data_IF_100065730263
#
_entry.id   IF_100065730263
#
_cell.length_a   1.000
_cell.length_b   1.000
_cell.length_c   1.000
_cell.angle_alpha   90.00
_cell.angle_beta   90.00
_cell.angle_gamma   90.00
#
_symmetry.space_group_name_H-M   'P 1'
#
loop_
_entity.id
_entity.type
_entity.pdbx_description
1 polymer ?
#
# COMPACT_ATOMS: atom_id res chain seq x y z
N UNK A 1 -4.07 10.12 -10.61
CA UNK A 1 -3.40 9.68 -9.76
C UNK A 1 -3.82 8.60 -8.85
N UNK A 2 -2.89 8.64 -7.65
CA UNK A 2 -3.42 6.98 -6.91
C UNK A 2 -4.84 7.42 -6.28
N UNK A 3 -5.32 8.43 -6.11
CA UNK A 3 -6.90 8.29 -5.50
C UNK A 3 -7.89 7.97 -6.61
N UNK A 4 -7.50 8.64 -7.58
CA UNK A 4 -8.65 8.41 -9.04
C UNK A 4 -8.64 6.77 -9.05
N UNK A 5 -7.20 6.49 -9.53
CA UNK A 5 -7.59 4.65 -9.38
C UNK A 5 -8.08 3.93 -7.98
N UNK A 6 -7.64 4.41 -6.55
CA UNK A 6 -8.98 4.01 -5.91
C UNK A 6 -10.43 4.15 -5.78
N UNK A 7 -10.48 5.62 -6.42
CA UNK A 7 -11.98 6.17 -6.25
C UNK A 7 -13.09 5.63 -7.25
N UNK A 8 -12.15 5.03 -8.50
CA UNK A 8 -12.58 4.27 -9.91
C UNK A 8 -12.82 2.66 -9.55
N UNK A 9 -11.92 2.20 -8.75
CA UNK A 9 -12.17 1.02 -8.08
C UNK A 9 -13.27 0.68 -7.32
N UNK A 10 -13.04 1.68 -6.10
CA UNK A 10 -14.58 1.51 -5.20
C UNK A 10 -15.68 1.56 -6.06
N UNK A 11 -15.73 2.17 -6.75
CA UNK A 11 -17.30 2.69 -7.70
C UNK A 11 -17.15 1.23 -8.17
N UNK A 12 -16.40 0.62 -8.89
CA UNK A 12 -16.69 -0.32 -9.62
C UNK A 12 -16.78 -1.79 -8.43
N UNK A 13 -16.43 -2.07 -7.50
CA UNK A 13 -16.69 -2.68 -6.43
C UNK A 13 -17.89 -2.73 -5.54
N UNK A 14 -18.14 -1.57 -5.64
CA UNK A 14 -19.48 -1.02 -4.74
C UNK A 14 -20.88 -1.49 -6.11
N UNK A 15 -20.29 -1.20 -7.50
CA UNK A 15 -21.81 -1.47 -8.46
C UNK A 15 -21.63 -2.99 -8.50
N UNK A 16 -20.41 -3.90 -8.51
CA UNK A 16 -20.54 -5.49 -8.33
C UNK A 16 -21.22 -6.32 -7.43
N UNK A 17 -21.19 -5.40 -6.15
CA UNK A 17 -21.48 -6.03 -4.76
C UNK A 17 -22.98 -5.59 -4.22
N UNK A 18 -23.21 -4.44 -5.19
CA UNK A 18 -24.79 -3.60 -4.99
C UNK A 18 -24.92 -2.64 -3.84
N UNK A 19 -23.45 -2.40 -3.06
CA UNK A 19 -23.50 -1.37 -2.19
C UNK A 19 -23.42 0.33 -2.81
N UNK A 20 -24.83 1.07 -2.27
CA UNK A 20 -24.81 2.14 -2.38
C UNK A 20 -23.86 3.43 -1.84
N UNK A 21 -23.26 4.31 -2.67
CA UNK A 21 -22.12 5.18 -2.64
C UNK A 21 -22.98 6.12 -2.80
N UNK A 22 -22.55 7.56 -1.95
CA UNK A 22 -22.96 8.64 -1.77
C UNK A 22 -22.63 9.51 -3.00
N UNK A 23 -22.19 8.93 -3.95
CA UNK A 23 -21.54 9.67 -5.19
C UNK A 23 -21.60 9.19 -6.24
N UNK A 24 -21.90 9.55 -7.44
CA UNK A 24 -21.41 9.11 -8.80
C UNK A 24 -20.03 9.20 -9.44
N UNK A 25 -20.09 8.93 -10.89
CA UNK A 25 -19.16 8.65 -11.96
C UNK A 25 -19.04 10.28 -12.11
N UNK A 26 -20.07 10.90 -12.38
CA UNK A 26 -20.07 12.18 -12.17
C UNK A 26 -19.54 13.30 -11.05
N UNK A 27 -20.19 12.83 -10.14
CA UNK A 27 -19.41 13.41 -8.70
C UNK A 27 -17.58 13.57 -9.26
N UNK A 28 -17.32 11.78 -9.53
CA UNK A 28 -16.03 11.93 -9.33
C UNK A 28 -15.32 12.33 -10.37
N UNK A 29 -15.85 12.43 -11.58
CA UNK A 29 -15.36 13.57 -12.58
C UNK A 29 -14.84 14.70 -12.22
N UNK A 30 -16.49 15.55 -11.72
CA UNK A 30 -15.77 16.94 -11.44
C UNK A 30 -14.87 17.18 -10.29
N UNK A 31 -14.82 16.07 -9.26
CA UNK A 31 -13.54 16.31 -8.18
C UNK A 31 -12.18 15.94 -8.87
N UNK A 32 -12.00 15.64 -10.19
CA UNK A 32 -10.83 15.39 -10.55
C UNK A 32 -10.56 16.50 -11.35
N UNK A 33 -11.43 17.23 -12.29
CA UNK A 33 -11.70 18.19 -12.73
C UNK A 33 -10.72 19.49 -11.89
N UNK A 34 -11.58 19.50 -10.64
CA UNK A 34 -11.64 20.58 -8.97
C UNK A 34 -10.03 20.18 -8.98
N UNK A 35 -9.41 19.32 -9.36
CA UNK A 35 -8.14 18.54 -8.54
C UNK A 35 -6.93 19.53 -8.47
N UNK A 36 -6.54 20.25 -7.57
CA UNK A 36 -4.57 21.05 -7.87
C UNK A 36 -3.77 19.94 -7.29
N UNK A 37 -2.44 20.21 -7.83
CA UNK A 37 -1.73 19.36 -7.26
C UNK A 37 -0.70 20.43 -6.90
N UNK A 38 0.01 20.03 -5.02
CA UNK A 38 0.78 20.61 -5.33
C UNK A 38 2.49 20.48 -4.78
N UNK A 39 3.63 20.92 -5.21
CA UNK A 39 4.63 19.71 -4.88
C UNK A 39 4.99 19.82 -3.07
N UNK A 40 5.46 19.19 -2.74
CA UNK A 40 5.48 18.60 -1.20
C UNK A 40 6.87 20.01 -0.75
N UNK A 41 6.95 20.39 0.43
CA UNK A 41 7.79 21.65 0.79
C UNK A 41 7.24 22.71 0.11
N UNK A 42 6.77 22.78 -0.91
CA UNK A 42 6.15 24.11 -1.31
C UNK A 42 5.08 25.00 -0.40
N UNK A 43 4.73 26.55 -0.66
CA UNK A 43 3.89 26.50 -0.02
C UNK A 43 2.59 27.06 -1.20
N UNK A 44 1.48 27.09 -0.99
CA UNK A 44 0.14 27.94 -1.58
C UNK A 44 -0.49 28.23 -0.69
N UNK A 45 -1.70 28.88 -1.14
CA UNK A 45 -2.93 29.66 -0.53
C UNK A 45 -3.81 29.30 -1.14
N UNK A 46 -4.98 29.33 0.19
CA UNK A 46 -6.26 29.20 0.05
C UNK A 46 -7.17 30.11 0.95
N UNK A 47 -7.39 31.09 0.44
CA UNK A 47 -8.06 32.65 0.92
C UNK A 47 -7.14 33.08 1.92
N UNK A 48 -6.94 32.87 2.96
CA UNK A 48 -6.40 33.88 3.63
C UNK A 48 -5.47 32.68 4.73
N UNK A 49 -5.77 31.66 4.31
CA UNK A 49 -4.55 30.48 4.92
C UNK A 49 -3.33 29.99 3.76
N UNK A 50 -1.85 30.17 4.88
CA UNK A 50 -0.89 29.18 3.50
C UNK A 50 -0.83 27.85 4.17
N UNK A 51 -0.68 26.65 3.42
CA UNK A 51 -0.41 25.41 2.84
C UNK A 51 1.03 24.91 2.72
N UNK A 52 1.44 24.27 3.69
CA UNK A 52 2.34 23.01 2.89
C UNK A 52 2.14 21.44 3.17
N UNK A 53 2.53 20.84 2.24
CA UNK A 53 2.75 19.25 2.16
C UNK A 53 4.49 19.11 3.25
N UNK A 54 3.76 18.16 3.55
CA UNK A 54 5.22 16.98 4.26
C UNK A 54 5.09 15.50 3.84
N UNK A 55 6.20 15.18 3.77
CA UNK A 55 5.94 13.67 3.56
C UNK A 55 5.64 12.48 4.74
N UNK A 56 4.37 12.09 5.22
CA UNK A 56 4.20 11.50 6.34
C UNK A 56 4.26 9.92 6.44
N UNK A 57 5.46 9.99 5.46
CA UNK A 57 6.25 8.16 5.59
C UNK A 57 5.28 7.07 6.03
N UNK A 58 3.77 7.06 5.68
CA UNK A 58 2.99 5.73 5.68
C UNK A 58 2.93 5.00 4.68
N UNK A 59 2.83 5.76 3.45
CA UNK A 59 2.96 5.08 2.15
C UNK A 59 3.33 5.63 1.25
N UNK A 60 3.39 5.63 -0.08
CA UNK A 60 4.13 6.53 -1.15
C UNK A 60 2.51 7.46 -1.61
N UNK A 61 3.05 8.77 -1.32
CA UNK A 61 2.50 9.88 -1.28
C UNK A 61 1.26 10.37 -0.10
N UNK A 62 1.69 9.83 1.04
CA UNK A 62 0.97 10.20 2.47
C UNK A 62 1.80 11.55 2.78
N UNK A 63 0.77 12.28 3.08
CA UNK A 63 1.18 13.89 3.59
C UNK A 63 0.32 14.07 4.64
N UNK A 64 1.47 15.44 5.73
CA UNK A 64 1.01 15.58 6.31
C UNK A 64 1.17 16.96 5.84
N UNK A 65 -0.33 17.82 6.45
CA UNK A 65 -0.66 19.18 5.97
C UNK A 65 -0.21 20.30 6.89
N UNK A 66 0.66 21.40 6.85
CA UNK A 66 0.82 22.37 7.75
C UNK A 66 0.07 23.15 7.37
N UNK A 67 -0.75 24.25 8.08
CA UNK A 67 -1.74 25.13 7.74
C UNK A 67 -1.24 26.68 8.48
N UNK A 68 -0.87 27.55 7.96
CA UNK A 68 -0.50 28.42 8.39
C UNK A 68 -1.78 29.81 8.96
N UNK A 69 -2.13 29.75 9.51
CA UNK A 69 -2.90 31.15 9.92
C UNK A 69 -2.54 32.36 10.11
N UNK A 70 -2.63 33.69 10.48
CA UNK A 70 -3.04 34.83 10.80
C UNK A 70 -2.71 34.94 12.37
N UNK A 71 -2.59 33.73 12.92
CA UNK A 71 -2.73 33.57 14.55
C UNK A 71 -1.72 32.17 14.77
N UNK A 72 -1.96 30.97 14.11
CA UNK A 72 -1.72 30.30 14.40
C UNK A 72 -1.31 28.91 13.82
N UNK A 73 -0.23 27.79 13.63
CA UNK A 73 0.38 26.63 12.85
C UNK A 73 0.01 25.66 13.25
N UNK A 74 -0.58 25.24 12.63
CA UNK A 74 -1.92 23.90 12.60
C UNK A 74 -0.67 22.96 11.40
N UNK A 75 -0.54 21.64 12.66
CA UNK A 75 -0.42 20.61 11.66
C UNK A 75 -1.61 19.31 11.86
N UNK A 76 -1.97 18.88 10.85
CA UNK A 76 -2.78 17.63 10.51
C UNK A 76 -1.59 16.53 10.17
N UNK A 77 -1.50 15.52 10.99
CA UNK A 77 -0.71 13.84 10.34
C UNK A 77 -1.40 13.47 9.47
N UNK A 78 -2.43 13.41 8.68
CA UNK A 78 -3.21 12.17 8.89
C UNK A 78 -2.42 10.78 9.02
N UNK A 79 -2.26 9.66 7.93
CA UNK A 79 -1.45 8.78 8.99
C UNK A 79 0.22 8.66 8.47
N UNK A 80 0.57 8.53 9.93
CA UNK A 80 2.20 8.63 9.63
C UNK A 80 2.88 7.32 10.24
N UNK A 81 4.49 7.27 9.66
CA UNK A 81 5.22 6.35 9.88
C UNK A 81 6.57 7.37 9.78
N UNK A 82 7.25 7.28 11.35
CA UNK A 82 8.54 8.12 11.53
C UNK A 82 9.78 7.50 11.12
N UNK A 83 9.50 6.15 11.04
CA UNK A 83 10.45 5.11 10.31
C UNK A 83 10.32 5.13 8.93
N UNK A 84 11.76 4.74 8.66
CA UNK A 84 12.23 4.69 6.94
C UNK A 84 11.57 3.32 6.76
N UNK A 85 10.84 3.24 5.43
CA UNK A 85 10.57 1.87 4.97
C UNK A 85 11.07 2.37 3.70
N UNK A 86 11.11 0.70 3.07
CA UNK A 86 11.58 0.71 1.59
C UNK A 86 11.29 1.30 0.53
N UNK A 87 10.20 2.04 0.70
CA UNK A 87 9.38 2.51 -0.35
C UNK A 87 9.03 3.90 -0.19
N UNK A 88 9.42 4.51 1.24
CA UNK A 88 8.86 6.00 1.81
C UNK A 88 10.17 6.11 2.97
N UNK A 89 10.17 7.47 2.46
CA UNK A 89 11.38 8.01 3.79
C UNK A 89 10.29 8.88 5.00
N UNK A 90 10.72 7.99 6.13
CA UNK A 90 10.17 8.24 7.28
C UNK A 90 9.51 9.75 7.39
N UNK A 91 8.41 10.49 8.31
CA UNK A 91 7.94 11.72 8.51
C UNK A 91 9.14 12.34 9.46
N UNK A 92 9.50 13.36 9.14
CA UNK A 92 10.46 14.47 9.84
C UNK A 92 9.24 15.65 10.81
N UNK A 93 9.97 15.86 11.84
CA UNK A 93 9.29 16.82 12.98
C UNK A 93 9.24 18.37 12.26
N UNK A 94 8.11 18.48 12.06
CA UNK A 94 7.22 20.07 11.81
C UNK A 94 7.18 20.63 12.76
N UNK A 95 7.51 22.00 13.40
CA UNK A 95 7.07 22.78 14.31
C UNK A 95 5.73 23.28 14.25
N UNK A 96 4.73 23.43 15.15
CA UNK A 96 3.65 23.77 15.04
C UNK A 96 2.81 24.30 16.50
N UNK A 97 1.84 25.39 16.42
CA UNK A 97 1.03 25.37 17.61
C UNK A 97 0.23 24.72 18.02
N UNK A 98 -0.59 23.95 17.30
CA UNK A 98 -1.79 23.18 17.09
C UNK A 98 -1.18 21.67 16.28
N UNK A 99 -1.28 20.21 16.73
CA UNK A 99 -0.50 19.14 16.49
C UNK A 99 -2.15 18.02 16.87
N UNK A 100 -2.66 17.62 15.34
CA UNK A 100 -3.97 16.90 14.87
C UNK A 100 -2.93 15.57 14.56
N UNK A 101 -2.93 14.57 15.17
CA UNK A 101 -1.89 13.42 14.56
C UNK A 101 -3.01 11.85 15.41
N UNK A 102 -2.97 11.32 14.26
CA UNK A 102 -3.11 9.64 14.32
C UNK A 102 -3.15 9.10 15.80
N UNK A 103 -3.22 8.01 16.37
CA UNK A 103 -3.00 7.30 17.68
C UNK A 103 -3.40 5.75 17.43
N UNK A 104 -3.42 5.41 16.05
CA UNK A 104 -3.95 4.06 15.88
C UNK A 104 -2.69 3.13 16.77
N UNK A 105 -1.67 3.42 16.73
CA UNK A 105 -0.68 2.55 17.69
C UNK A 105 -0.31 2.99 18.93
N UNK A 106 -1.18 3.96 19.42
CA UNK A 106 -1.03 5.11 20.74
C UNK A 106 -0.85 3.94 22.23
N UNK A 107 0.30 3.99 22.61
CA UNK A 107 0.67 2.96 23.77
C UNK A 107 1.36 1.91 23.28
N UNK A 108 1.22 1.09 22.03
CA UNK A 108 2.33 0.20 21.56
C UNK A 108 3.29 0.16 20.91
N UNK A 109 4.42 -0.58 21.43
CA UNK A 109 5.46 -0.54 21.10
C UNK A 109 5.67 -1.74 19.74
N UNK A 110 6.38 -1.15 18.42
CA UNK A 110 6.20 -2.08 17.33
C UNK A 110 7.60 -3.00 17.80
N UNK A 111 7.70 -4.27 17.47
CA UNK A 111 9.00 -5.00 17.75
C UNK A 111 10.08 -4.48 16.23
N UNK A 112 11.71 -4.79 16.61
CA UNK A 112 12.25 -4.36 15.47
C UNK A 112 12.22 -4.63 14.39
N UNK A 113 11.60 -4.14 13.11
CA UNK A 113 11.33 -4.45 11.77
C UNK A 113 12.54 -5.18 11.04
N UNK A 114 13.68 -5.31 11.84
CA UNK A 114 14.15 -6.59 10.92
C UNK A 114 13.97 -7.53 11.54
N UNK A 115 13.83 -7.52 12.75
CA UNK A 115 13.16 -9.40 13.41
C UNK A 115 11.86 -9.53 12.95
N UNK A 116 10.95 -8.69 12.58
CA UNK A 116 9.97 -9.03 11.80
C UNK A 116 9.87 -9.61 10.71
N UNK A 117 10.75 -8.88 10.15
CA UNK A 117 11.11 -8.92 8.65
C UNK A 117 11.73 -10.63 8.16
N UNK A 118 12.44 -11.12 9.52
CA UNK A 118 13.07 -12.53 9.26
C UNK A 118 12.21 -13.14 9.91
N UNK A 119 11.40 -12.55 10.81
CA UNK A 119 10.33 -13.79 11.23
C UNK A 119 9.39 -14.32 9.92
N UNK A 120 8.72 -13.27 9.68
CA UNK A 120 8.05 -13.66 8.38
C UNK A 120 9.05 -13.94 7.14
N UNK A 121 9.98 -13.98 6.72
CA UNK A 121 10.42 -14.85 5.76
C UNK A 121 10.69 -16.33 6.23
N UNK A 122 11.40 -16.97 7.83
CA UNK A 122 11.04 -17.78 8.19
C UNK A 122 9.68 -18.10 7.78
N UNK A 123 9.16 -18.06 7.83
CA UNK A 123 7.26 -18.11 8.01
C UNK A 123 7.11 -18.86 6.67
N UNK A 124 7.38 -17.97 5.51
CA UNK A 124 7.25 -18.16 4.10
C UNK A 124 7.81 -19.53 4.33
N UNK A 125 9.20 -19.39 4.08
CA UNK A 125 9.81 -20.89 3.83
C UNK A 125 9.66 -21.71 4.72
N UNK A 126 8.94 -21.69 5.61
CA UNK A 126 8.79 -23.02 6.60
C UNK A 126 7.10 -23.44 5.79
N UNK A 127 6.08 -22.62 5.52
CA UNK A 127 5.05 -23.33 4.21
C UNK A 127 5.74 -23.97 3.42
N UNK A 128 6.73 -23.29 2.20
CA UNK A 128 6.99 -23.93 0.91
C UNK A 128 7.79 -25.21 1.41
N UNK A 129 8.88 -25.56 2.19
CA UNK A 129 9.25 -26.38 3.10
C UNK A 129 8.50 -27.90 3.00
N UNK A 130 6.96 -27.57 3.25
CA UNK A 130 6.17 -28.56 3.21
C UNK A 130 5.16 -29.18 2.06
N UNK A 131 5.51 -27.66 1.09
CA UNK A 131 5.00 -28.26 -0.15
C UNK A 131 3.55 -27.16 -0.31
N UNK A 132 3.73 -25.70 0.88
CA UNK A 132 2.23 -26.02 1.09
C UNK A 132 2.51 -23.96 0.08
N UNK A 133 1.20 -23.42 -0.36
CA UNK A 133 1.11 -21.90 -0.86
C UNK A 133 1.37 -20.97 0.17
N UNK A 134 2.28 -19.97 0.23
CA UNK A 134 1.93 -18.99 1.47
C UNK A 134 1.02 -17.74 0.71
N UNK A 135 -0.27 -17.88 1.37
CA UNK A 135 -1.20 -16.43 1.07
C UNK A 135 -0.96 -15.36 2.23
N UNK A 136 -0.21 -14.11 1.05
CA UNK A 136 -0.07 -12.86 1.65
C UNK A 136 -0.96 -11.99 1.26
N UNK A 137 -2.06 -11.96 2.06
CA UNK A 137 -3.19 -10.63 2.08
C UNK A 137 -2.34 -9.22 2.17
N UNK A 138 -2.35 -8.36 1.21
CA UNK A 138 -1.90 -6.67 1.29
C UNK A 138 -2.67 -6.13 0.79
N UNK A 139 -1.82 -4.72 1.68
CA UNK A 139 -2.75 -3.38 1.01
C UNK A 139 -2.20 -3.35 -0.22
N UNK A 140 -3.00 -2.57 -1.47
CA UNK A 140 -2.85 -2.22 -2.66
C UNK A 140 -1.16 -0.68 -2.75
N UNK A 141 -1.32 -0.63 -1.63
CA UNK A 141 -0.20 0.96 -1.68
C UNK A 141 0.18 0.50 -0.90
N UNK A 142 2.16 0.57 -1.23
CA UNK A 142 3.05 0.43 0.30
C UNK A 142 2.67 -0.76 0.55
N UNK A 143 2.48 -2.02 1.60
CA UNK A 143 2.43 -2.92 1.96
C UNK A 143 2.88 -3.66 0.92
N UNK A 144 2.04 -4.26 -0.34
CA UNK A 144 2.09 -5.00 -1.33
C UNK A 144 3.78 -5.05 -2.13
N UNK A 145 4.23 -4.01 -2.21
CA UNK A 145 5.42 -3.57 -2.79
C UNK A 145 6.80 -3.34 -1.60
N UNK A 146 6.67 -3.38 -0.21
CA UNK A 146 7.22 -4.25 0.81
C UNK A 146 7.57 -5.46 0.91
N UNK A 147 6.38 -6.16 0.94
CA UNK A 147 6.57 -7.65 0.84
C UNK A 147 7.17 -8.56 0.04
N UNK A 148 7.24 -7.80 -1.25
CA UNK A 148 7.87 -8.03 -2.37
C UNK A 148 9.35 -7.97 -2.40
N UNK A 149 9.76 -6.30 -1.78
CA UNK A 149 10.92 -6.10 -1.40
C UNK A 149 11.48 -6.68 -0.42
N UNK A 150 10.94 -7.56 0.39
CA UNK A 150 11.52 -8.36 1.21
C UNK A 150 12.11 -9.49 0.99
N UNK A 151 10.83 -10.49 0.08
CA UNK A 151 11.01 -11.47 -0.13
C UNK A 151 12.28 -11.28 -1.35
N UNK A 152 12.01 -10.69 -2.16
CA UNK A 152 13.21 -10.89 -3.02
C UNK A 152 14.86 -10.63 -2.54
N UNK A 153 14.85 -10.09 -1.61
CA UNK A 153 15.69 -9.79 -0.93
C UNK A 153 16.47 -11.26 -0.19
N UNK A 154 15.72 -11.79 0.67
CA UNK A 154 15.84 -12.85 1.48
C UNK A 154 15.65 -14.06 0.93
N UNK A 155 14.82 -14.15 -0.08
CA UNK A 155 13.97 -15.70 -0.54
C UNK A 155 14.03 -15.28 -2.46
N UNK A 156 15.26 -14.75 -2.79
CA UNK A 156 14.81 -14.52 -4.55
C UNK A 156 14.73 -15.79 -5.31
N UNK A 157 14.86 -17.14 -4.67
CA UNK A 157 14.72 -18.27 -5.39
C UNK A 157 13.09 -18.46 -5.56
N UNK A 158 12.15 -18.13 -4.62
CA UNK A 158 10.94 -18.23 -4.55
C UNK A 158 10.10 -18.06 -5.84
N UNK A 159 9.18 -18.92 -6.00
CA UNK A 159 8.23 -18.28 -7.50
C UNK A 159 6.81 -17.61 -6.67
N UNK A 160 7.15 -16.34 -6.88
CA UNK A 160 6.26 -15.44 -6.10
C UNK A 160 5.17 -14.91 -6.85
N UNK A 161 4.07 -14.86 -7.55
CA UNK A 161 3.03 -14.31 -8.04
C UNK A 161 2.19 -13.00 -6.85
N UNK A 162 1.91 -11.77 -7.83
CA UNK A 162 1.44 -11.06 -7.74
C UNK A 162 -0.09 -10.58 -8.74
N UNK A 163 -0.94 -10.20 -7.48
CA UNK A 163 -1.95 -10.18 -8.35
C UNK A 163 -2.80 -8.80 -7.81
N UNK A 164 -4.36 -8.76 -7.93
CA UNK A 164 -5.14 -7.05 -7.74
C UNK A 164 -4.31 -5.82 -8.23
N UNK A 165 -4.82 -4.73 -7.08
CA UNK A 165 -4.83 -3.28 -7.28
C UNK A 165 -3.33 -3.22 -7.00
N UNK A 166 -2.84 -4.01 -6.29
CA UNK A 166 -1.65 -3.40 -5.93
C UNK A 166 -0.01 -3.44 -7.18
N UNK A 167 -0.81 -4.26 -8.39
CA UNK A 167 0.29 -4.29 -9.61
C UNK A 167 -0.15 -2.97 -10.26
N UNK A 168 -1.45 -2.41 -10.24
CA UNK A 168 -1.67 -1.10 -11.38
C UNK A 168 -0.83 -0.10 -10.67
N UNK A 169 -1.22 0.23 -8.99
CA UNK A 169 0.13 0.89 -8.03
C UNK A 169 1.14 0.80 -8.58
N UNK A 170 1.98 -0.30 -8.35
CA UNK A 170 3.01 -0.62 -8.46
C UNK A 170 3.82 -0.17 -10.12
N UNK A 171 2.87 -0.27 -10.73
CA UNK A 171 2.98 0.22 -12.76
C UNK A 171 3.27 1.82 -12.57
N UNK A 172 1.99 2.51 -11.70
CA UNK A 172 1.63 3.64 -11.74
C UNK A 172 3.52 4.53 -10.69
N UNK A 173 3.39 3.82 -9.77
CA UNK A 173 4.57 4.41 -9.36
C UNK A 173 5.89 4.32 -9.61
N UNK A 174 6.42 2.95 -10.72
CA UNK A 174 7.73 3.19 -11.64
C UNK A 174 7.26 3.77 -12.45
N UNK A 175 6.13 4.73 -12.91
CA UNK A 175 6.01 5.48 -14.30
C UNK A 175 6.19 6.86 -13.24
N UNK A 176 6.36 7.10 -12.40
CA UNK A 176 6.62 8.25 -11.48
C UNK A 176 7.86 8.27 -10.09
N UNK A 177 8.55 7.95 -10.09
CA UNK A 177 10.05 7.44 -9.48
C UNK A 177 10.15 8.39 -8.39
N UNK A 178 9.91 9.75 -8.80
CA UNK A 178 10.19 10.75 -7.82
C UNK A 178 9.49 10.95 -6.68
N UNK A 179 8.23 10.34 -6.45
CA UNK A 179 7.57 9.61 -5.17
C UNK A 179 7.83 8.32 -4.21
N UNK A 180 8.97 7.47 -5.13
CA UNK A 180 9.60 6.57 -4.00
C UNK A 180 10.99 6.51 -4.20
N UNK A 181 10.72 5.82 -2.66
CA UNK A 181 12.24 5.69 -2.08
C UNK A 181 12.86 4.56 -3.13
N UNK A 182 14.08 5.02 -3.30
CA UNK A 182 14.86 3.57 -4.27
C UNK A 182 14.08 2.95 -5.40
N UNK A 183 13.90 3.31 -6.12
CA UNK A 183 12.88 3.09 -7.48
C UNK A 183 13.26 1.73 -8.65
N UNK A 184 14.82 1.97 -8.18
CA UNK A 184 15.66 1.07 -8.88
C UNK A 184 14.88 -0.54 -8.34
N UNK A 185 15.15 -0.23 -7.47
CA UNK A 185 14.96 -1.62 -6.47
C UNK A 185 13.47 -1.96 -6.95
N UNK A 186 12.44 -1.41 -7.12
CA UNK A 186 11.03 -1.69 -6.83
C UNK A 186 11.17 -2.07 -8.45
N UNK A 187 11.93 -1.63 -9.31
CA UNK A 187 11.91 -2.34 -10.81
C UNK A 187 12.67 -3.76 -10.81
N UNK A 188 13.42 -3.48 -10.26
CA UNK A 188 13.97 -4.78 -9.78
C UNK A 188 12.31 -6.34 -9.99
N UNK A 189 12.11 -5.68 -8.53
CA UNK A 189 11.10 -6.53 -7.83
C UNK A 189 9.91 -6.94 -8.77
N UNK A 190 9.36 -5.76 -8.85
CA UNK A 190 8.94 -5.96 -10.22
C UNK A 190 9.03 -6.99 -11.31
N UNK A 191 10.47 -6.72 -11.74
CA UNK A 191 10.97 -7.75 -12.94
C UNK A 191 10.70 -9.00 -12.63
N UNK A 192 11.19 -9.26 -10.95
CA UNK A 192 11.11 -10.80 -10.55
C UNK A 192 9.50 -11.36 -10.41
N UNK A 193 8.87 -10.69 -9.89
CA UNK A 193 7.72 -11.27 -9.45
C UNK A 193 6.46 -11.16 -10.70
N UNK A 194 5.91 -12.76 -10.44
CA UNK A 194 5.03 -12.75 -12.12
C UNK A 194 3.84 -12.03 -11.13
N UNK A 195 3.10 -11.26 -12.50
CA UNK A 195 2.54 -10.46 -12.23
C UNK A 195 0.55 -11.52 -12.98
N UNK A 196 -0.37 -11.29 -11.97
CA UNK A 196 -1.17 -11.88 -12.55
C UNK A 196 -2.07 -11.10 -13.17
N UNK A 197 -2.20 -11.44 -15.01
CA UNK A 197 -3.23 -10.63 -15.80
C UNK A 197 -4.68 -11.08 -15.86
N UNK A 198 -4.64 -12.50 -15.90
CA UNK A 198 -5.72 -13.35 -16.34
C UNK A 198 -6.35 -14.10 -15.41
N UNK A 199 -7.53 -14.60 -15.86
CA UNK A 199 -8.08 -15.72 -14.82
C UNK A 199 -7.39 -16.84 -14.90
N UNK A 200 -7.04 -17.38 -16.17
CA UNK A 200 -5.58 -18.20 -16.14
C UNK A 200 -4.30 -18.15 -15.32
N UNK A 201 -3.63 -16.80 -15.21
CA UNK A 201 -2.50 -16.11 -14.94
C UNK A 201 -2.94 -16.72 -13.31
N UNK A 202 -4.08 -16.49 -12.62
CA UNK A 202 -4.87 -16.33 -11.09
C UNK A 202 -4.90 -17.99 -10.97
N UNK A 203 -5.36 -18.89 -11.95
CA UNK A 203 -5.40 -20.69 -11.86
C UNK A 203 -3.57 -21.22 -11.81
N UNK A 204 -2.79 -20.77 -12.42
CA UNK A 204 -1.27 -21.25 -12.36
C UNK A 204 -0.55 -20.71 -10.83
N UNK A 205 -1.13 -19.53 -10.68
CA UNK A 205 -0.84 -18.92 -8.84
C UNK A 205 -0.73 -19.92 -7.75
N UNK A 206 -2.15 -20.70 -8.35
CA UNK A 206 -2.57 -22.08 -7.01
C UNK A 206 -0.91 -22.83 -6.94
N UNK A 207 -0.25 -22.87 -7.66
CA UNK A 207 0.87 -23.45 -8.19
C UNK A 207 2.43 -22.70 -7.52
N UNK A 208 2.38 -21.41 -7.33
CA UNK A 208 3.21 -20.58 -6.59
C UNK A 208 3.71 -20.96 -5.69
N UNK A 209 4.91 -20.65 -4.66
CA UNK A 209 5.22 -21.00 -3.23
C UNK A 209 4.12 -19.95 -2.50
N UNK A 210 4.36 -18.18 -3.02
CA UNK A 210 3.73 -17.38 -2.64
C UNK A 210 2.90 -16.74 -3.56
N UNK A 211 2.06 -15.95 -3.03
CA UNK A 211 0.88 -15.22 -3.61
C UNK A 211 0.74 -14.07 -2.95
N UNK A 212 1.27 -12.70 -2.81
CA UNK A 212 0.88 -11.40 -2.61
C UNK A 212 -0.32 -11.21 -3.10
N UNK A 213 -0.88 -10.58 -2.60
CA UNK A 213 -2.40 -10.11 -3.38
C UNK A 213 -3.70 -9.15 -2.27
N UNK A 214 -4.29 -8.48 -2.60
CA UNK A 214 -5.15 -7.49 -2.51
C UNK A 214 -6.48 -8.28 -1.92
N UNK A 215 -7.75 -8.11 -1.21
CA UNK A 215 -7.78 -7.24 -0.25
C UNK A 215 -6.58 -7.74 0.92
N UNK A 216 -6.02 -6.68 1.59
CA UNK A 216 -5.44 -6.84 2.88
C UNK A 216 -5.92 -7.41 4.09
N UNK A 217 -7.24 -6.76 4.24
CA UNK A 217 -8.45 -6.89 5.11
C UNK A 217 -9.39 -8.32 4.67
N UNK A 218 -8.99 -9.25 4.16
CA UNK A 218 -9.74 -10.11 3.52
C UNK A 218 -11.41 -10.00 3.48
N UNK A 219 -11.45 -8.52 2.77
CA UNK A 219 -12.47 -8.10 2.94
C UNK A 219 -13.47 -7.94 1.11
N UNK A 220 -12.78 -8.99 0.47
CA UNK A 220 -13.32 -9.29 -0.85
C UNK A 220 -11.80 -9.13 -2.23
N UNK A 221 -11.93 -8.87 -3.50
CA UNK A 221 -10.74 -9.11 -3.91
C UNK A 221 -10.46 -10.80 -4.54
N UNK A 222 -9.41 -10.42 -4.53
CA UNK A 222 -8.95 -11.86 -5.30
C UNK A 222 -8.24 -12.39 -3.90
N UNK A 223 -7.62 -12.22 -3.22
CA UNK A 223 -8.00 -12.38 -2.24
C UNK A 223 -8.04 -13.45 -1.47
N UNK A 224 -9.61 -13.19 -1.41
CA UNK A 224 -10.60 -14.26 -1.09
C UNK A 224 -10.96 -15.11 -2.06
N UNK A 225 -10.93 -15.51 -3.02
CA UNK A 225 -10.65 -16.18 -4.62
C UNK A 225 -9.97 -16.74 -4.16
N UNK A 226 -8.61 -16.48 -3.73
CA UNK A 226 -7.34 -17.75 -3.58
C UNK A 226 -7.62 -18.42 -2.05
N UNK A 227 -8.15 -17.56 -0.69
CA UNK A 227 -7.97 -18.38 0.05
C UNK A 227 -9.33 -19.40 0.01
N UNK A 228 -11.04 -18.97 -0.31
CA UNK A 228 -11.22 -19.98 -0.59
C UNK A 228 -11.03 -21.55 -1.18
N UNK A 229 -9.82 -21.45 -1.99
CA UNK A 229 -9.54 -22.57 -2.55
C UNK A 229 -8.24 -23.25 -2.12
N UNK A 230 -7.05 -22.21 -1.25
CA UNK A 230 -6.23 -22.72 -0.57
C UNK A 230 -6.54 -23.21 0.86
N UNK A 231 -7.55 -22.81 1.43
CA UNK A 231 -8.05 -23.26 2.79
C UNK A 231 -8.18 -24.61 3.59
N UNK A 232 -8.61 -25.55 2.61
CA UNK A 232 -8.41 -26.77 2.82
C UNK A 232 -7.35 -27.68 2.52
N UNK A 233 -6.37 -27.21 2.83
CA UNK A 233 -5.07 -28.08 2.56
C UNK A 233 -4.12 -27.30 3.94
N UNK A 234 -4.09 -28.30 4.37
CA UNK A 234 -3.12 -27.76 5.90
C UNK A 234 -1.57 -27.23 5.26
N UNK A 235 -1.16 -27.65 4.27
CA UNK A 235 0.66 -27.41 3.67
C UNK A 235 0.39 -25.38 3.79
N UNK A 236 -0.78 -25.02 3.11
CA UNK A 236 -1.04 -23.73 2.84
C UNK A 236 -0.98 -22.62 4.24
N UNK A 237 -0.59 -21.23 4.18
CA UNK A 237 -0.43 -20.92 5.21
C UNK A 237 -1.50 -19.07 4.63
N UNK A 238 -2.26 -18.46 5.41
CA UNK A 238 -2.25 -17.34 5.48
C UNK A 238 -1.36 -16.57 6.17
N UNK A 239 -0.81 -15.84 5.43
CA UNK A 239 0.00 -14.81 6.56
C UNK A 239 -0.55 -13.55 6.31
N UNK A 240 -0.87 -13.15 7.32
CA UNK A 240 -1.33 -11.30 7.61
C UNK A 240 -0.17 -10.57 8.13
N UNK A 241 0.33 -9.20 7.25
CA UNK A 241 1.06 -8.40 7.40
C UNK A 241 0.49 -7.61 7.81
#
# INVERSE_FOLDING_TARGET
>A
AVSEIMWRDTYKVSSIEGYPLPWDMRDLDAALDAWQSHDIGEWFEIEAWKLRFHQAGHIPGAIMIEIQTPELTLLWSGDLDTREGPNVVGAQPVKCDILCMESTYGGKEHPPRAEEETRFVERVKEVVSRGGVALIPAFASGRGQDILRILHKEAPHLNVHYDGMGTRLTKYWLNNPEHIRNPEELEKVWRWARKVRSKSDRKKALDADVIVTTSGMLDGGPAIWYLNRLRHDLSNAILLT
#
